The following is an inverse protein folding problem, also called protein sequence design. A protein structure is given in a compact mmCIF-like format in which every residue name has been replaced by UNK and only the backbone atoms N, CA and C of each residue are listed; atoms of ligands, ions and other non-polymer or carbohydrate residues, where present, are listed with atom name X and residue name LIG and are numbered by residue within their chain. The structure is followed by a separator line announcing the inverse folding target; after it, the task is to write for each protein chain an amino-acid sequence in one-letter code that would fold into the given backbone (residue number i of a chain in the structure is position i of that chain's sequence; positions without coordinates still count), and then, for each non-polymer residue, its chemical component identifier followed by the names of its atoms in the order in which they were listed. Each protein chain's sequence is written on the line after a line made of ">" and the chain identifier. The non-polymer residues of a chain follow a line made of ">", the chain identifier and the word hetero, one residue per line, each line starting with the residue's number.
data_IF_089762284088
#
_entry.id   IF_089762284088
#
_cell.length_a   1.000
_cell.length_b   1.000
_cell.length_c   1.000
_cell.angle_alpha   90.00
_cell.angle_beta   90.00
_cell.angle_gamma   90.00
#
_symmetry.space_group_name_H-M   'P 1'
#
loop_
_entity.id
_entity.type
_entity.pdbx_description
1 polymer ?
#
# COMPACT_ATOMS: atom_id res chain seq x y z
N UNK A 1 -49.60 49.91 -34.48
CA UNK A 1 -50.38 48.97 -33.86
C UNK A 1 -49.84 47.62 -33.23
N UNK A 2 -49.74 47.79 -32.01
CA UNK A 2 -48.83 46.36 -31.67
C UNK A 2 -50.22 45.38 -31.08
N UNK A 3 -50.40 44.13 -31.63
CA UNK A 3 -51.13 43.33 -31.01
C UNK A 3 -50.35 42.30 -30.06
N UNK A 4 -49.99 42.49 -28.85
CA UNK A 4 -49.29 41.89 -28.21
C UNK A 4 -50.73 40.89 -27.23
N UNK A 5 -49.90 39.46 -27.71
CA UNK A 5 -50.35 38.06 -27.29
C UNK A 5 -50.46 37.60 -25.81
N UNK A 6 -51.23 37.34 -24.62
CA UNK A 6 -50.48 37.17 -23.87
C UNK A 6 -50.52 35.47 -23.98
N UNK A 7 -49.06 35.46 -23.57
CA UNK A 7 -48.68 33.88 -23.15
C UNK A 7 -49.06 33.48 -21.95
N UNK A 8 -50.37 32.66 -21.64
CA UNK A 8 -50.88 32.10 -20.48
C UNK A 8 -50.02 30.69 -20.35
N UNK A 9 -48.92 30.69 -19.29
CA UNK A 9 -48.23 29.75 -18.67
C UNK A 9 -49.19 28.99 -18.22
N UNK A 10 -49.41 27.81 -18.29
CA UNK A 10 -50.36 27.11 -17.66
C UNK A 10 -49.49 25.97 -16.81
N UNK A 11 -48.83 26.49 -15.82
CA UNK A 11 -48.41 25.17 -14.34
C UNK A 11 -49.34 24.29 -14.42
N UNK A 12 -48.76 23.34 -14.54
CA UNK A 12 -49.38 21.66 -14.32
C UNK A 12 -48.97 21.36 -13.01
N UNK A 13 -49.99 20.76 -12.10
CA UNK A 13 -48.86 20.17 -10.48
C UNK A 13 -48.26 19.04 -10.84
N UNK A 14 -47.00 19.01 -10.56
CA UNK A 14 -46.59 17.59 -10.80
C UNK A 14 -45.16 17.78 -11.07
N UNK A 15 -44.47 18.78 -10.81
CA UNK A 15 -42.52 18.78 -10.32
C UNK A 15 -42.82 18.70 -9.14
N UNK A 16 -42.23 17.56 -8.96
CA UNK A 16 -41.59 17.50 -7.58
C UNK A 16 -39.77 17.54 -7.77
N UNK A 17 -39.39 18.83 -7.48
CA UNK A 17 -38.45 19.52 -7.40
C UNK A 17 -37.39 18.23 -7.19
N UNK A 18 -36.89 17.50 -8.35
CA UNK A 18 -35.59 16.98 -7.89
C UNK A 18 -34.30 17.67 -7.91
N UNK A 19 -34.25 17.83 -6.17
CA UNK A 19 -32.91 18.01 -5.17
C UNK A 19 -31.71 16.81 -6.21
N UNK A 20 -31.28 17.38 -6.95
CA UNK A 20 -29.87 17.06 -7.44
C UNK A 20 -28.69 17.27 -7.07
N UNK A 21 -28.79 15.54 -6.29
CA UNK A 21 -27.09 15.96 -5.25
C UNK A 21 -26.56 15.91 -6.34
N UNK A 22 -25.18 16.75 -6.46
CA UNK A 22 -24.41 16.76 -6.97
C UNK A 22 -23.88 15.02 -7.64
N UNK A 23 -24.24 14.00 -8.02
CA UNK A 23 -23.66 12.89 -8.80
C UNK A 23 -22.33 13.51 -8.61
N UNK A 24 -21.16 13.02 -8.42
CA UNK A 24 -19.99 12.86 -8.30
C UNK A 24 -19.48 12.25 -9.66
N UNK A 25 -19.30 12.72 -10.74
CA UNK A 25 -18.76 11.61 -11.82
C UNK A 25 -17.98 10.93 -11.47
N UNK A 26 -17.83 10.12 -12.05
CA UNK A 26 -16.58 9.26 -11.52
C UNK A 26 -15.48 9.62 -13.05
N UNK A 27 -14.37 9.72 -11.82
CA UNK A 27 -13.22 10.37 -12.94
C UNK A 27 -12.70 9.49 -13.59
N UNK A 28 -12.66 9.57 -14.86
CA UNK A 28 -11.83 9.06 -16.21
C UNK A 28 -10.96 8.56 -15.64
N UNK A 29 -10.37 7.31 -14.84
CA UNK A 29 -9.10 7.04 -15.00
C UNK A 29 -8.92 5.56 -14.91
N UNK A 30 -7.79 4.86 -15.24
CA UNK A 30 -7.40 3.30 -15.40
C UNK A 30 -8.18 3.35 -13.69
N UNK A 31 -8.51 1.83 -14.08
CA UNK A 31 -8.82 1.33 -12.81
C UNK A 31 -7.60 0.93 -12.20
N UNK A 32 -7.86 0.76 -10.68
CA UNK A 32 -7.35 0.24 -9.88
C UNK A 32 -6.82 -1.05 -9.71
N UNK A 33 -5.42 -1.16 -10.21
CA UNK A 33 -4.82 -2.44 -10.34
C UNK A 33 -4.61 -3.59 -8.73
N UNK A 34 -5.50 -4.18 -8.67
CA UNK A 34 -5.36 -5.13 -7.44
C UNK A 34 -4.92 -5.96 -7.64
N UNK A 35 -3.74 -6.53 -6.58
CA UNK A 35 -3.33 -7.78 -6.61
C UNK A 35 -3.15 -8.26 -5.94
N UNK A 36 -3.92 -10.38 -6.12
CA UNK A 36 -3.60 -10.52 -4.81
C UNK A 36 -2.77 -11.32 -4.79
N UNK A 37 -2.16 -11.51 -2.79
CA UNK A 37 -0.88 -12.34 -2.84
C UNK A 37 -0.79 -13.71 -1.98
N UNK A 38 -0.93 -14.44 -3.13
CA UNK A 38 -1.24 -16.07 -2.07
C UNK A 38 -0.09 -16.63 -1.19
N UNK A 39 1.45 -15.69 -1.42
CA UNK A 39 2.58 -16.18 -0.72
C UNK A 39 2.28 -15.35 0.98
N UNK A 40 1.37 -14.42 1.20
CA UNK A 40 1.57 -13.53 1.82
C UNK A 40 2.09 -14.07 3.40
N UNK A 41 1.41 -15.06 3.71
CA UNK A 41 1.44 -16.01 5.25
C UNK A 41 3.02 -16.50 4.75
N UNK A 42 3.38 -17.15 3.74
CA UNK A 42 4.89 -17.31 3.50
C UNK A 42 5.73 -16.32 4.07
N UNK A 43 5.57 -15.05 3.37
CA UNK A 43 6.93 -14.13 3.06
C UNK A 43 6.55 -13.34 4.97
N UNK A 44 5.45 -13.62 5.37
CA UNK A 44 5.38 -12.91 6.95
C UNK A 44 6.49 -13.70 7.56
N UNK A 45 6.51 -15.13 7.62
CA UNK A 45 7.51 -16.56 8.42
C UNK A 45 8.32 -16.31 7.83
N UNK A 46 9.02 -15.65 6.81
CA UNK A 46 10.20 -15.43 5.93
C UNK A 46 10.95 -14.02 6.71
N UNK A 47 10.01 -12.94 6.92
CA UNK A 47 10.33 -12.18 7.57
C UNK A 47 10.69 -12.09 9.24
N UNK A 48 9.76 -12.68 9.70
CA UNK A 48 9.91 -13.07 11.45
C UNK A 48 10.97 -13.80 11.50
N UNK A 49 11.46 -15.04 10.37
CA UNK A 49 12.43 -15.58 10.14
C UNK A 49 13.93 -14.82 9.46
N UNK A 50 14.10 -13.19 9.61
CA UNK A 50 14.76 -12.48 8.90
C UNK A 50 15.63 -13.04 7.67
N UNK A 51 15.26 -13.49 6.54
CA UNK A 51 15.47 -14.19 5.63
C UNK A 51 16.57 -12.87 4.58
N UNK A 52 17.41 -13.24 4.67
CA UNK A 52 17.87 -11.88 3.19
C UNK A 52 17.31 -12.05 1.74
N UNK A 53 16.78 -13.37 1.33
CA UNK A 53 16.20 -13.17 -0.19
C UNK A 53 14.72 -12.09 -0.06
N UNK A 54 14.47 -11.72 1.46
CA UNK A 54 12.89 -10.45 1.27
C UNK A 54 13.41 -9.55 0.99
N UNK A 55 14.77 -9.19 1.39
CA UNK A 55 15.10 -7.92 1.60
C UNK A 55 16.12 -7.51 0.27
N UNK A 56 16.57 -8.41 -0.53
CA UNK A 56 17.19 -8.63 -1.67
C UNK A 56 15.75 -7.98 -2.82
N UNK A 57 14.87 -8.69 -2.50
CA UNK A 57 13.59 -8.86 -3.30
C UNK A 57 12.81 -7.21 -2.87
N UNK A 58 12.40 -6.83 -2.06
CA UNK A 58 12.35 -5.62 -1.46
C UNK A 58 13.30 -4.35 -2.21
N UNK A 59 14.91 -4.65 -1.88
CA UNK A 59 15.77 -3.47 -2.81
C UNK A 59 15.56 -3.65 -4.30
N UNK A 60 15.39 -4.45 -5.14
CA UNK A 60 15.38 -5.01 -6.17
C UNK A 60 13.82 -4.30 -7.06
N UNK A 61 12.56 -4.41 -5.80
CA UNK A 61 11.22 -3.62 -6.22
C UNK A 61 11.44 -2.32 -6.18
N UNK A 62 11.74 -1.83 -5.20
CA UNK A 62 12.80 -0.22 -5.20
C UNK A 62 13.14 0.52 -6.08
N UNK A 63 14.24 -0.69 -6.91
CA UNK A 63 15.41 -0.02 -7.72
C UNK A 63 14.50 -0.03 -9.37
N UNK A 64 13.71 -1.63 -9.76
CA UNK A 64 13.30 -1.76 -10.49
C UNK A 64 12.22 -0.75 -11.16
N UNK A 65 10.88 -0.35 -10.41
CA UNK A 65 9.61 -0.17 -10.04
C UNK A 65 9.14 1.02 -9.68
N UNK A 66 10.27 2.02 -8.54
CA UNK A 66 9.94 3.17 -7.68
C UNK A 66 10.60 4.09 -7.90
N UNK A 67 11.89 3.68 -8.32
CA UNK A 67 13.43 4.78 -8.23
C UNK A 67 13.58 5.57 -7.19
N UNK A 68 14.36 6.94 -7.60
CA UNK A 68 14.80 7.81 -6.74
C UNK A 68 14.70 9.42 -7.58
N UNK A 69 14.47 10.28 -6.42
CA UNK A 69 14.32 11.41 -7.36
C UNK A 69 15.40 12.34 -6.04
N UNK A 70 16.82 12.70 -7.03
CA UNK A 70 17.66 13.31 -5.86
C UNK A 70 18.81 12.25 -5.52
N UNK A 71 18.61 11.43 -6.02
CA UNK A 71 19.52 10.10 -5.40
C UNK A 71 18.48 9.61 -4.11
N UNK A 72 17.95 9.87 -3.70
CA UNK A 72 17.03 9.55 -2.34
C UNK A 72 15.74 8.83 -3.02
N UNK A 73 15.84 7.58 -2.66
CA UNK A 73 14.22 6.81 -3.12
C UNK A 73 13.19 7.75 -2.48
N UNK A 74 12.20 7.23 -3.68
CA UNK A 74 11.13 7.52 -3.19
C UNK A 74 9.94 7.14 -2.60
N UNK A 75 10.36 6.32 -2.05
CA UNK A 75 9.55 5.34 -0.64
C UNK A 75 10.68 4.22 0.06
N UNK A 76 10.41 4.31 1.35
CA UNK A 76 11.40 3.50 2.38
C UNK A 76 10.69 2.12 2.17
N UNK A 77 11.84 1.50 2.12
CA UNK A 77 12.42 -0.03 2.19
C UNK A 77 11.42 -0.89 2.89
N UNK A 78 11.33 0.05 4.01
CA UNK A 78 10.04 -0.55 5.18
C UNK A 78 9.19 -0.77 4.80
N UNK A 79 8.46 0.26 4.06
CA UNK A 79 7.13 0.36 3.84
C UNK A 79 7.09 -0.47 3.17
N UNK A 80 7.78 -0.53 2.06
CA UNK A 80 7.61 -1.64 0.74
C UNK A 80 7.68 -2.79 1.41
N UNK A 81 8.25 -3.59 2.39
CA UNK A 81 8.54 -4.70 3.31
C UNK A 81 7.31 -5.37 3.81
N UNK A 82 6.36 -3.82 4.06
CA UNK A 82 5.19 -4.04 4.82
C UNK A 82 4.21 -4.57 3.83
N UNK A 83 4.50 -3.84 2.49
CA UNK A 83 3.36 -3.59 1.79
C UNK A 83 3.18 -5.66 1.10
N UNK A 84 4.38 -6.04 1.12
CA UNK A 84 4.44 -7.23 0.37
C UNK A 84 4.09 -8.53 1.34
N UNK A 85 3.67 -8.24 2.36
CA UNK A 85 3.00 -8.83 3.72
C UNK A 85 2.00 -8.75 3.88
N UNK A 86 0.88 -7.41 2.69
CA UNK A 86 -0.76 -7.69 2.68
C UNK A 86 -1.06 -8.95 1.48
N UNK A 87 -2.55 -9.25 2.21
CA UNK A 87 -2.93 -10.56 1.31
C UNK A 87 -3.48 -9.62 0.24
N UNK A 88 -3.51 -8.43 0.10
CA UNK A 88 -3.82 -7.61 -1.26
C UNK A 88 -3.01 -6.61 -1.29
N UNK A 89 -2.75 -6.16 -2.75
CA UNK A 89 -1.81 -5.14 -2.98
C UNK A 89 -2.60 -4.21 -4.26
N UNK A 90 -3.50 -3.41 -3.07
CA UNK A 90 -4.06 -2.30 -4.03
C UNK A 90 -3.70 -0.90 -3.56
N UNK A 91 -4.04 0.31 -3.98
CA UNK A 91 -3.34 1.33 -3.70
C UNK A 91 -4.91 1.78 -2.58
N UNK A 92 -5.83 1.74 -2.63
CA UNK A 92 -7.08 1.31 -1.68
C UNK A 92 -6.72 1.06 -0.38
N UNK A 93 -5.80 -0.06 -0.25
CA UNK A 93 -5.27 -1.02 0.87
C UNK A 93 -4.46 -0.37 1.50
N UNK A 94 -3.33 0.31 0.96
CA UNK A 94 -2.54 0.62 1.30
C UNK A 94 -2.51 2.12 1.94
N UNK A 95 -2.98 3.00 1.20
CA UNK A 95 -3.49 4.32 1.33
C UNK A 95 -3.98 4.34 3.02
N UNK A 96 -4.76 3.63 3.41
CA UNK A 96 -4.96 3.65 5.06
C UNK A 96 -4.42 3.54 5.75
N UNK A 97 -2.93 2.80 5.71
CA UNK A 97 -2.14 1.74 6.53
C UNK A 97 -0.88 2.20 6.75
N UNK A 98 -0.50 3.49 5.72
CA UNK A 98 0.81 3.70 5.61
C UNK A 98 1.25 5.40 6.28
N UNK A 99 1.97 5.96 6.94
CA UNK A 99 1.81 7.17 7.30
C UNK A 99 3.21 7.67 6.43
N UNK A 100 3.35 8.78 6.55
CA UNK A 100 4.82 9.67 6.12
C UNK A 100 5.70 10.03 7.30
N UNK A 101 6.42 10.46 6.86
CA UNK A 101 7.22 11.35 7.83
C UNK A 101 6.35 12.01 8.79
N UNK A 102 5.74 12.55 8.60
CA UNK A 102 4.75 14.00 9.47
C UNK A 102 3.77 13.92 10.40
N UNK A 103 3.70 12.37 10.03
CA UNK A 103 2.47 11.67 10.77
C UNK A 103 0.70 12.04 9.99
N UNK A 104 1.47 12.21 8.62
CA UNK A 104 -0.07 12.53 7.85
C UNK A 104 0.21 10.88 6.74
N UNK A 105 -1.16 10.87 6.48
CA UNK A 105 -1.18 9.68 5.32
C UNK A 105 -0.52 10.02 4.23
N UNK A 106 0.32 8.74 3.47
CA UNK A 106 0.90 8.93 2.14
C UNK A 106 0.18 9.46 1.23
N UNK A 107 0.60 10.13 0.22
CA UNK A 107 0.36 10.49 -0.94
C UNK A 107 -0.17 9.01 -2.01
N UNK A 108 -1.03 9.60 -2.58
CA UNK A 108 -1.31 8.58 -3.59
C UNK A 108 -0.67 8.09 -4.30
N UNK A 109 0.36 9.08 -4.80
CA UNK A 109 1.71 8.76 -5.65
C UNK A 109 2.87 7.65 -5.00
N UNK A 110 2.69 8.27 -3.88
CA UNK A 110 3.79 7.25 -2.82
C UNK A 110 3.08 5.60 -2.93
N UNK A 111 1.81 5.50 -2.80
CA UNK A 111 0.65 4.94 -2.43
C UNK A 111 1.03 3.50 -4.15
N UNK A 112 0.73 4.33 -4.62
CA UNK A 112 0.98 3.98 -6.34
C UNK A 112 2.74 3.21 -6.62
N UNK A 113 4.06 3.66 -5.82
CA UNK A 113 4.60 3.32 -5.77
C UNK A 113 5.42 2.34 -4.96
N UNK A 114 4.72 2.28 -4.06
CA UNK A 114 4.50 1.13 -2.96
C UNK A 114 3.69 -0.37 -3.70
N UNK A 115 2.86 0.12 -4.01
CA UNK A 115 2.21 -0.67 -5.17
C UNK A 115 2.96 -1.27 -6.33
N UNK A 116 3.39 -0.54 -7.38
CA UNK A 116 4.23 -1.09 -8.47
C UNK A 116 5.37 -2.22 -7.94
N UNK A 117 6.33 -1.18 -6.68
CA UNK A 117 7.43 -2.19 -6.10
C UNK A 117 7.19 -3.33 -5.86
N UNK A 118 6.18 -3.46 -4.81
CA UNK A 118 5.38 -4.80 -4.36
C UNK A 118 5.35 -5.90 -5.19
N UNK A 119 4.74 -5.33 -6.34
CA UNK A 119 4.42 -6.16 -7.26
C UNK A 119 5.78 -7.24 -8.11
N UNK A 120 6.55 -6.26 -8.00
CA UNK A 120 8.17 -6.85 -8.69
C UNK A 120 8.69 -7.81 -7.40
N UNK A 121 8.45 -7.22 -6.02
CA UNK A 121 9.37 -7.76 -5.33
C UNK A 121 8.65 -9.25 -4.99
N UNK A 122 7.28 -9.56 -4.90
CA UNK A 122 6.77 -10.46 -5.11
C UNK A 122 7.19 -11.51 -6.07
N UNK A 123 6.90 -11.34 -7.62
CA UNK A 123 7.82 -11.88 -8.45
C UNK A 123 9.16 -12.49 -8.06
N UNK A 124 10.13 -11.59 -7.64
CA UNK A 124 11.36 -12.19 -7.28
C UNK A 124 10.75 -13.25 -6.30
N UNK A 125 10.60 -13.00 -5.03
CA UNK A 125 10.11 -13.99 -3.82
C UNK A 125 9.37 -15.17 -4.52
N UNK A 126 8.41 -15.36 -5.42
CA UNK A 126 7.77 -16.49 -5.74
C UNK A 126 9.09 -16.89 -6.35
N UNK A 127 9.49 -16.43 -7.70
CA UNK A 127 10.72 -17.09 -7.83
C UNK A 127 11.89 -18.02 -7.43
N UNK A 128 12.69 -17.39 -6.59
CA UNK A 128 12.95 -17.80 -5.09
C UNK A 128 12.35 -19.01 -4.30
N UNK A 129 11.31 -18.91 -3.76
CA UNK A 129 10.61 -19.70 -3.40
C UNK A 129 10.27 -21.23 -3.88
N UNK A 130 9.89 -20.92 -5.26
CA UNK A 130 9.43 -22.03 -6.26
C UNK A 130 10.94 -22.81 -7.10
N UNK A 131 12.25 -22.24 -6.78
CA UNK A 131 13.72 -22.64 -6.59
C UNK A 131 14.11 -23.32 -5.30
N UNK A 132 13.06 -22.93 -4.23
CA UNK A 132 13.76 -23.92 -2.47
C UNK A 132 12.23 -24.47 -2.17
N UNK A 133 11.67 -25.63 -2.96
CA UNK A 133 10.55 -26.06 -2.44
C UNK A 133 10.27 -26.27 -0.95
N UNK A 134 11.36 -27.03 -0.80
CA UNK A 134 11.72 -27.39 0.91
C UNK A 134 11.80 -26.09 2.08
N UNK A 135 12.54 -25.49 1.56
CA UNK A 135 11.92 -23.69 2.30
C UNK A 135 10.63 -23.16 2.20
N UNK A 136 10.10 -23.45 1.29
CA UNK A 136 8.53 -23.33 1.11
C UNK A 136 7.91 -24.33 2.08
N UNK A 137 7.78 -25.57 2.43
CA UNK A 137 7.15 -26.57 2.44
C UNK A 137 7.45 -26.19 4.41
N UNK A 138 8.67 -25.90 5.24
CA UNK A 138 9.29 -25.35 6.13
C UNK A 138 8.28 -24.13 6.72
N UNK A 139 8.27 -23.20 5.94
CA UNK A 139 7.52 -21.77 6.25
C UNK A 139 6.42 -22.20 6.30
N UNK A 140 5.73 -23.04 5.19
CA UNK A 140 4.19 -23.52 5.55
C UNK A 140 3.95 -23.96 6.66
N UNK A 141 5.20 -24.99 7.13
CA UNK A 141 4.66 -25.59 8.45
C UNK A 141 5.28 -25.16 9.43
N UNK A 142 5.69 -23.91 9.75
CA UNK A 142 5.81 -22.73 10.53
C UNK A 142 4.21 -21.88 10.73
N UNK A 143 3.92 -21.60 9.36
CA UNK A 143 2.85 -20.83 9.66
C UNK A 143 1.78 -21.75 9.92
N UNK A 144 1.42 -22.99 9.97
CA UNK A 144 0.21 -23.68 10.11
C UNK A 144 0.38 -24.15 11.76
N UNK A 145 1.91 -24.18 12.29
CA UNK A 145 2.17 -24.33 13.79
C UNK A 145 1.85 -22.99 14.34
N UNK A 146 1.98 -21.57 13.81
CA UNK A 146 1.69 -20.69 14.08
C UNK A 146 -0.17 -20.27 14.69
N UNK A 147 -0.65 -20.83 13.39
CA UNK A 147 -2.26 -20.79 13.40
C UNK A 147 -2.83 -21.95 14.44
N UNK A 148 -2.43 -22.94 14.89
CA UNK A 148 -2.81 -23.81 15.52
C UNK A 148 -2.45 -23.30 17.37
N UNK A 149 -1.43 -22.89 17.27
CA UNK A 149 -0.92 -22.50 18.77
C UNK A 149 -1.47 -20.76 19.33
N UNK A 150 -1.84 -19.91 18.25
CA UNK A 150 -2.63 -18.91 17.90
C UNK A 150 -3.89 -18.92 17.81
N UNK A 151 -4.69 -19.98 17.89
CA UNK A 151 -6.26 -20.24 17.36
C UNK A 151 -7.37 -19.14 17.40
N UNK A 152 -7.12 -18.27 18.08
CA UNK A 152 -7.57 -17.00 17.86
C UNK A 152 -7.54 -15.40 17.81
N UNK A 153 -6.27 -15.51 17.48
CA UNK A 153 -5.68 -14.17 16.67
C UNK A 153 -5.85 -13.54 15.84
N UNK A 154 -7.22 -12.76 15.41
CA UNK A 154 -7.56 -12.13 14.61
C UNK A 154 -6.40 -11.45 14.25
N UNK A 155 -6.56 -11.85 12.63
CA UNK A 155 -5.95 -11.76 11.45
C UNK A 155 -5.34 -9.73 10.99
N UNK A 156 -5.77 -9.26 12.08
CA UNK A 156 -5.55 -7.98 12.16
C UNK A 156 -4.09 -7.99 13.18
N UNK A 157 -3.50 -9.33 14.07
CA UNK A 157 -2.68 -9.48 14.91
C UNK A 157 -0.91 -8.86 13.81
N UNK A 158 -1.23 -9.31 12.69
CA UNK A 158 0.07 -8.94 11.69
C UNK A 158 -0.04 -7.24 11.25
N UNK A 159 -1.37 -6.84 11.53
CA UNK A 159 -1.61 -5.24 11.10
C UNK A 159 -1.09 -4.52 12.21
N UNK A 160 -0.85 -5.12 13.53
CA UNK A 160 -0.02 -4.76 14.93
C UNK A 160 0.91 -5.24 15.10
N UNK A 161 1.65 -5.94 14.73
CA UNK A 161 3.05 -6.17 14.77
C UNK A 161 4.28 -5.68 13.91
N UNK A 162 3.58 -4.82 13.17
CA UNK A 162 4.10 -3.40 12.30
C UNK A 162 4.55 -2.39 13.89
N UNK A 163 3.58 -2.21 14.38
CA UNK A 163 4.02 -1.70 15.90
C UNK A 163 5.83 -1.35 16.11
N UNK A 164 6.47 -0.81 15.77
CA UNK A 164 7.27 0.05 15.83
C UNK A 164 8.98 -0.81 17.06
N UNK A 165 8.44 -1.09 18.14
CA UNK A 165 9.62 -1.53 19.07
C UNK A 165 9.95 -3.38 18.48
N UNK A 166 9.24 -3.92 17.72
CA UNK A 166 10.18 -5.05 17.13
C UNK A 166 10.61 -5.32 16.36
N UNK A 167 10.17 -4.37 14.96
CA UNK A 167 10.93 -3.94 13.98
C UNK A 167 12.12 -3.04 14.52
N UNK A 168 11.71 -2.03 15.22
CA UNK A 168 12.76 -1.01 15.39
C UNK A 168 14.26 -1.43 15.83
N UNK A 169 13.83 -2.44 16.83
CA UNK A 169 15.38 -3.18 17.01
C UNK A 169 15.88 -3.90 16.42
N UNK A 170 15.55 -4.81 15.09
CA UNK A 170 15.88 -5.58 14.29
C UNK A 170 16.85 -4.16 12.90
N UNK A 171 15.90 -2.85 12.60
CA UNK A 171 16.41 -2.36 11.41
C UNK A 171 16.87 -1.05 12.36
N UNK A 172 17.66 -0.49 13.15
CA UNK A 172 18.12 0.29 13.55
C UNK A 172 19.47 0.66 12.92
N UNK A 173 20.00 -0.15 12.33
CA UNK A 173 21.09 0.45 11.37
C UNK A 173 21.49 1.18 9.97
N UNK A 174 20.32 0.45 9.46
CA UNK A 174 20.15 0.94 7.88
C UNK A 174 19.25 2.38 7.67
N UNK A 175 18.10 2.41 8.15
CA UNK A 175 16.99 3.90 7.97
C UNK A 175 17.55 4.82 8.54
N UNK A 176 18.58 4.98 9.46
CA UNK A 176 18.81 6.24 9.98
C UNK A 176 19.69 7.17 9.22
N UNK A 177 20.55 6.46 8.66
CA UNK A 177 21.73 7.46 7.62
C UNK A 177 21.47 8.20 6.98
N UNK A 178 19.90 7.69 6.23
CA UNK A 178 19.77 8.57 4.71
C UNK A 178 18.41 9.03 5.04
N UNK A 179 18.37 9.37 6.20
CA UNK A 179 17.29 10.21 6.49
C UNK A 179 17.02 11.42 7.27
N UNK A 180 17.98 11.84 7.74
CA UNK A 180 18.41 13.25 8.57
C UNK A 180 17.95 14.77 7.76
N UNK A 181 16.73 15.18 7.68
CA UNK A 181 16.57 16.28 7.21
C UNK A 181 17.65 17.33 7.17
N UNK A 182 18.32 17.90 6.07
CA UNK A 182 18.95 18.99 6.20
C UNK A 182 17.60 20.12 6.43
N UNK A 183 17.93 20.65 7.58
CA UNK A 183 17.28 21.89 7.51
C UNK A 183 17.34 23.22 6.46
N UNK A 184 15.89 23.62 5.94
CA UNK A 184 15.66 24.34 4.92
C UNK A 184 16.22 25.35 5.28
N UNK A 185 17.52 26.15 5.35
CA UNK A 185 18.30 27.52 5.76
C UNK A 185 17.59 28.20 4.72
N UNK A 186 16.61 29.22 5.35
CA UNK A 186 16.51 30.34 4.85
C UNK A 186 17.27 31.05 4.02
N UNK A 187 16.93 31.33 2.81
CA UNK A 187 17.92 32.09 2.01
C UNK A 187 17.31 33.19 1.47
N UNK A 188 17.61 34.43 2.48
CA UNK A 188 17.76 35.70 2.30
C UNK A 188 15.62 36.31 1.50
#
# INVERSE_FOLDING_TARGET
>A
MHNVIPFVLQLTPGTIAANQEPKLKAKRGPKPKVTLNPSAHLIRMAVANNMSFVDDAVMAGLYIAVGDSNGKLNVRPRHLREVICLDIISTAEILPRFLSSTAEPISDRTAQYLAAGARVALGGIERWLDQHPLLKARLQAQWDTQQRDHGECVQRDWDFALNSSFISSLLTDWDNSYWEEGEEGDAA
#
